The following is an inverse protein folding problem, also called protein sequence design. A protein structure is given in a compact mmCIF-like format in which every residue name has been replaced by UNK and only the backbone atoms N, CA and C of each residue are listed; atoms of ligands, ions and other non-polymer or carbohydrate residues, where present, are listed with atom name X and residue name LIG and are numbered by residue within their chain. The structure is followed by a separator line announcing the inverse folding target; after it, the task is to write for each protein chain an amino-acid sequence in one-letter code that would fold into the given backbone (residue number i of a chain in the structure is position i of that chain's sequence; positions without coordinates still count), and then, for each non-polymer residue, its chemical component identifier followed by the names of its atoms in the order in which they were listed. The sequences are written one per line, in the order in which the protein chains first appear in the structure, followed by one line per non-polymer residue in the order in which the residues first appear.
data_IF_577403440806
#
_entry.id   IF_577403440806
#
_cell.length_a   1.000
_cell.length_b   1.000
_cell.length_c   1.000
_cell.angle_alpha   90.00
_cell.angle_beta   90.00
_cell.angle_gamma   90.00
#
_symmetry.space_group_name_H-M   'P 1'
#
loop_
_entity.id
_entity.type
_entity.pdbx_description
1 polymer ?
2 non-polymer ?
3 water ?
#
# COMPACT_ATOMS: atom_id res chain seq x y z
N UNK A 1 22.46 17.37 14.13
CA UNK A 1 21.18 17.52 13.43
C UNK A 1 20.05 17.79 14.39
N UNK A 2 18.91 18.24 13.85
CA UNK A 2 17.73 18.43 14.66
C UNK A 2 17.37 17.12 15.35
N UNK A 3 16.62 17.23 16.42
CA UNK A 3 16.14 16.08 17.18
C UNK A 3 14.65 16.20 17.42
N UNK A 4 14.10 15.16 18.01
CA UNK A 4 12.68 15.07 18.31
C UNK A 4 12.50 14.26 19.58
N UNK A 5 11.86 14.85 20.59
CA UNK A 5 11.46 14.09 21.76
C UNK A 5 10.05 13.57 21.52
N UNK A 6 9.77 12.35 21.97
CA UNK A 6 8.43 11.80 21.88
C UNK A 6 8.15 11.03 23.15
N UNK A 7 7.07 11.40 23.86
CA UNK A 7 6.71 10.82 25.15
C UNK A 7 7.98 10.49 25.93
N UNK A 8 8.72 11.55 26.27
CA UNK A 8 9.92 11.49 27.08
C UNK A 8 11.10 10.73 26.51
N UNK A 9 11.28 10.70 25.18
CA UNK A 9 12.44 10.03 24.58
C UNK A 9 12.93 10.82 23.37
N UNK A 10 14.24 10.76 23.14
CA UNK A 10 14.90 11.60 22.15
C UNK A 10 15.32 10.74 20.96
N UNK A 11 15.11 11.29 19.77
CA UNK A 11 15.45 10.64 18.51
C UNK A 11 16.17 11.66 17.64
N UNK A 12 17.20 11.21 16.96
CA UNK A 12 17.99 12.08 16.11
C UNK A 12 17.60 11.83 14.65
N UNK A 13 17.62 12.88 13.85
CA UNK A 13 17.07 12.83 12.50
C UNK A 13 18.19 12.51 11.53
N UNK A 14 18.20 11.26 11.04
CA UNK A 14 19.06 10.93 9.91
C UNK A 14 18.68 11.75 8.68
N UNK A 15 17.45 11.62 8.21
CA UNK A 15 17.05 12.34 7.03
C UNK A 15 15.53 12.40 7.01
N UNK A 16 15.00 13.18 6.08
CA UNK A 16 13.57 13.23 5.86
C UNK A 16 13.24 12.28 4.71
N UNK A 17 12.40 11.28 4.99
CA UNK A 17 11.97 10.33 3.98
C UNK A 17 10.85 10.89 3.13
N UNK A 18 9.93 11.66 3.73
CA UNK A 18 8.71 11.95 2.98
C UNK A 18 7.88 13.06 3.57
N UNK A 19 6.90 13.49 2.78
CA UNK A 19 6.08 14.62 3.17
C UNK A 19 4.78 14.57 2.38
N UNK A 20 3.83 15.39 2.83
CA UNK A 20 2.48 15.44 2.29
C UNK A 20 1.57 16.27 3.18
N UNK A 21 0.82 17.19 2.59
CA UNK A 21 -0.07 18.00 3.41
C UNK A 21 0.75 18.75 4.45
N UNK A 22 0.40 18.59 5.72
CA UNK A 22 1.09 19.31 6.79
C UNK A 22 1.91 18.37 7.65
N UNK A 23 2.45 17.31 7.03
CA UNK A 23 3.12 16.22 7.74
C UNK A 23 4.42 15.84 7.03
N UNK A 24 5.39 15.38 7.85
CA UNK A 24 6.68 14.92 7.36
C UNK A 24 7.00 13.57 7.98
N UNK A 25 7.76 12.75 7.25
CA UNK A 25 8.32 11.51 7.78
C UNK A 25 9.84 11.61 7.77
N UNK A 26 10.44 11.27 8.91
CA UNK A 26 11.88 11.30 9.11
C UNK A 26 12.37 9.89 9.44
N UNK A 27 13.48 9.51 8.83
CA UNK A 27 14.26 8.39 9.35
C UNK A 27 15.11 8.89 10.52
N UNK A 28 14.97 8.25 11.69
CA UNK A 28 15.61 8.73 12.91
C UNK A 28 16.27 7.56 13.63
N UNK A 29 17.12 7.90 14.61
CA UNK A 29 17.71 6.94 15.51
C UNK A 29 17.36 7.30 16.95
N UNK A 30 17.16 6.28 17.77
CA UNK A 30 16.89 6.43 19.18
C UNK A 30 18.17 6.45 19.99
N UNK A 31 18.01 6.70 21.30
CA UNK A 31 19.06 6.52 22.31
C UNK A 31 20.04 5.44 21.90
N UNK A 32 19.58 4.19 21.85
CA UNK A 32 20.47 3.05 21.69
C UNK A 32 20.88 2.79 20.24
N UNK A 33 20.78 3.80 19.37
CA UNK A 33 21.28 3.72 17.99
C UNK A 33 20.38 2.88 17.07
N UNK A 34 19.24 2.41 17.56
CA UNK A 34 18.28 1.75 16.69
C UNK A 34 17.56 2.77 15.81
N UNK A 35 16.95 2.26 14.76
CA UNK A 35 16.42 3.10 13.70
C UNK A 35 14.88 3.01 13.70
N UNK A 36 14.24 4.15 13.44
CA UNK A 36 12.79 4.28 13.49
C UNK A 36 12.37 5.24 12.40
N UNK A 37 11.09 5.22 12.07
CA UNK A 37 10.50 6.34 11.34
C UNK A 37 9.71 7.19 12.34
N UNK A 38 9.67 8.50 12.11
CA UNK A 38 8.77 9.36 12.86
C UNK A 38 7.98 10.21 11.87
N UNK A 39 6.66 10.10 11.94
CA UNK A 39 5.78 10.99 11.21
C UNK A 39 5.42 12.19 12.11
N UNK A 40 5.55 13.39 11.58
CA UNK A 40 5.17 14.61 12.27
C UNK A 40 4.05 15.25 11.47
N UNK A 41 3.00 15.70 12.16
CA UNK A 41 1.86 16.38 11.52
C UNK A 41 1.62 17.69 12.26
N UNK A 42 1.70 18.81 11.54
CA UNK A 42 1.42 20.12 12.13
C UNK A 42 -0.08 20.38 12.07
N UNK A 43 -0.73 20.36 13.22
CA UNK A 43 -2.17 20.54 13.24
C UNK A 43 -2.60 22.01 13.24
N UNK A 44 -1.66 22.96 13.40
CA UNK A 44 -1.97 24.38 13.52
C UNK A 44 -3.19 24.79 12.70
N UNK A 45 -3.08 24.72 11.38
CA UNK A 45 -4.23 24.80 10.51
C UNK A 45 -4.60 23.38 10.09
N UNK A 46 -5.81 22.98 10.45
CA UNK A 46 -6.28 21.62 10.24
C UNK A 46 -7.76 21.61 10.52
N UNK A 47 -8.56 21.36 9.49
CA UNK A 47 -10.00 21.37 9.68
C UNK A 47 -10.42 20.21 10.56
N UNK A 48 -11.60 20.34 11.18
CA UNK A 48 -12.09 19.27 12.03
C UNK A 48 -12.22 17.94 11.29
N UNK A 49 -12.32 17.95 9.96
CA UNK A 49 -12.32 16.70 9.22
C UNK A 49 -10.91 16.13 9.09
N UNK A 50 -9.97 16.92 8.56
CA UNK A 50 -8.59 16.44 8.49
C UNK A 50 -8.10 16.00 9.85
N UNK A 51 -8.47 16.75 10.89
CA UNK A 51 -8.10 16.37 12.25
C UNK A 51 -8.63 14.99 12.60
N UNK A 52 -9.89 14.71 12.24
CA UNK A 52 -10.46 13.42 12.58
C UNK A 52 -9.92 12.28 11.72
N UNK A 53 -9.43 12.56 10.51
CA UNK A 53 -8.78 11.51 9.74
C UNK A 53 -7.47 11.06 10.39
N UNK A 54 -6.65 12.01 10.85
CA UNK A 54 -5.43 11.64 11.59
C UNK A 54 -5.78 10.85 12.84
N UNK A 55 -6.77 11.32 13.61
CA UNK A 55 -7.21 10.57 14.79
C UNK A 55 -7.66 9.17 14.40
N UNK A 56 -8.34 9.04 13.26
CA UNK A 56 -8.81 7.72 12.86
C UNK A 56 -7.65 6.81 12.47
N UNK A 57 -6.68 7.34 11.72
CA UNK A 57 -5.49 6.58 11.39
C UNK A 57 -4.87 5.98 12.65
N UNK A 58 -4.63 6.82 13.66
CA UNK A 58 -3.91 6.34 14.84
C UNK A 58 -4.66 5.20 15.51
N UNK A 59 -5.97 5.37 15.69
CA UNK A 59 -6.77 4.33 16.34
C UNK A 59 -6.67 3.00 15.59
N UNK A 60 -7.04 3.00 14.31
CA UNK A 60 -6.98 1.75 13.55
C UNK A 60 -5.56 1.19 13.52
N UNK A 61 -4.55 2.05 13.36
CA UNK A 61 -3.18 1.55 13.41
C UNK A 61 -2.93 0.80 14.71
N UNK A 62 -3.40 1.37 15.82
CA UNK A 62 -3.19 0.77 17.14
C UNK A 62 -3.97 -0.52 17.30
N UNK A 63 -5.12 -0.64 16.64
CA UNK A 63 -5.89 -1.88 16.74
C UNK A 63 -5.38 -2.95 15.78
N UNK A 64 -5.02 -2.58 14.55
CA UNK A 64 -4.76 -3.57 13.51
C UNK A 64 -3.45 -4.30 13.73
N UNK A 65 -2.46 -3.64 14.33
CA UNK A 65 -1.15 -4.27 14.43
C UNK A 65 -1.17 -5.42 15.42
N UNK A 66 -2.13 -5.42 16.34
CA UNK A 66 -2.34 -6.59 17.20
C UNK A 66 -2.58 -7.84 16.38
N UNK A 67 -3.20 -7.71 15.21
CA UNK A 67 -3.67 -8.86 14.43
C UNK A 67 -2.80 -9.18 13.23
N UNK A 68 -1.78 -8.37 12.93
CA UNK A 68 -0.88 -8.79 11.85
C UNK A 68 0.41 -8.01 11.98
N UNK A 69 1.54 -8.71 11.82
CA UNK A 69 2.82 -8.04 11.71
C UNK A 69 3.17 -7.67 10.27
N UNK A 70 2.20 -7.80 9.36
CA UNK A 70 2.35 -7.29 8.00
C UNK A 70 1.80 -5.88 7.88
N UNK A 71 1.33 -5.32 8.97
CA UNK A 71 0.96 -3.92 9.03
C UNK A 71 2.08 -3.19 9.76
N UNK A 72 2.61 -2.15 9.14
CA UNK A 72 3.65 -1.33 9.74
C UNK A 72 3.26 -0.94 11.17
N UNK A 73 4.19 -1.10 12.10
CA UNK A 73 3.89 -0.98 13.51
C UNK A 73 4.07 0.45 14.05
N UNK A 74 3.22 0.82 14.98
CA UNK A 74 3.28 2.12 15.65
C UNK A 74 3.60 1.85 17.10
N UNK A 75 4.72 2.38 17.57
CA UNK A 75 5.20 2.07 18.93
C UNK A 75 4.76 3.10 19.98
N UNK A 76 4.80 4.37 19.65
CA UNK A 76 4.54 5.45 20.59
C UNK A 76 4.01 6.64 19.81
N UNK A 77 3.30 7.53 20.49
CA UNK A 77 2.85 8.72 19.81
C UNK A 77 2.46 9.76 20.83
N UNK A 78 2.63 11.02 20.43
CA UNK A 78 2.18 12.20 21.14
C UNK A 78 1.19 12.92 20.26
N UNK A 79 0.08 13.34 20.83
CA UNK A 79 -0.89 14.10 20.06
C UNK A 79 -1.41 15.24 20.92
N UNK A 80 -1.32 16.44 20.38
CA UNK A 80 -1.83 17.61 21.06
C UNK A 80 -2.68 18.33 20.05
N UNK A 81 -3.20 19.48 20.47
CA UNK A 81 -3.90 20.32 19.51
C UNK A 81 -2.93 20.93 18.51
N UNK A 82 -1.64 20.97 18.83
CA UNK A 82 -0.62 21.53 17.93
C UNK A 82 -0.04 20.49 16.97
N UNK A 83 0.37 19.33 17.46
CA UNK A 83 1.15 18.43 16.62
C UNK A 83 0.77 16.98 16.87
N UNK A 84 1.19 16.12 15.93
CA UNK A 84 1.23 14.68 16.10
C UNK A 84 2.65 14.20 15.86
N UNK A 85 3.16 13.36 16.75
CA UNK A 85 4.38 12.60 16.53
C UNK A 85 4.05 11.13 16.63
N UNK A 86 4.34 10.39 15.56
CA UNK A 86 4.15 8.94 15.48
C UNK A 86 5.51 8.27 15.30
N UNK A 87 5.91 7.48 16.29
CA UNK A 87 7.13 6.69 16.21
C UNK A 87 6.76 5.31 15.66
N UNK A 88 7.30 4.96 14.49
CA UNK A 88 6.89 3.76 13.78
C UNK A 88 8.06 2.91 13.31
N UNK A 89 7.74 1.64 13.03
CA UNK A 89 8.65 0.76 12.34
C UNK A 89 9.13 1.43 11.07
N UNK A 90 10.43 1.48 10.84
CA UNK A 90 10.96 2.17 9.68
C UNK A 90 11.20 1.17 8.55
N UNK A 91 10.65 1.45 7.38
CA UNK A 91 10.93 0.63 6.24
C UNK A 91 12.30 0.92 5.63
N UNK A 92 12.83 -0.07 4.90
CA UNK A 92 14.01 0.15 4.07
C UNK A 92 13.72 1.15 2.97
N UNK A 93 12.61 0.96 2.28
CA UNK A 93 12.21 1.73 1.10
C UNK A 93 10.77 1.33 0.81
N UNK A 94 10.05 2.11 0.02
CA UNK A 94 8.70 1.71 -0.34
C UNK A 94 8.71 0.92 -1.64
N UNK A 95 7.68 0.09 -1.83
CA UNK A 95 7.64 -0.84 -2.94
C UNK A 95 7.60 -0.13 -4.29
N UNK A 96 7.01 1.07 -4.36
CA UNK A 96 6.98 1.77 -5.64
C UNK A 96 8.36 2.30 -6.03
N UNK A 97 9.14 2.79 -5.06
CA UNK A 97 10.52 3.17 -5.37
C UNK A 97 11.37 1.97 -5.72
N UNK A 98 11.13 0.85 -5.05
CA UNK A 98 11.93 -0.32 -5.36
C UNK A 98 11.62 -0.80 -6.76
N UNK A 99 10.34 -0.82 -7.13
CA UNK A 99 9.95 -1.27 -8.46
C UNK A 99 10.52 -0.37 -9.55
N UNK A 100 10.54 0.95 -9.30
CA UNK A 100 10.99 1.89 -10.33
C UNK A 100 12.46 1.71 -10.69
N UNK A 101 13.23 0.99 -9.87
CA UNK A 101 14.63 0.75 -10.19
C UNK A 101 14.83 -0.44 -11.11
N UNK A 102 13.76 -0.97 -11.67
CA UNK A 102 13.72 -1.88 -12.82
C UNK A 102 14.47 -3.18 -12.59
N UNK A 103 15.04 -3.42 -11.41
CA UNK A 103 15.63 -4.72 -11.14
C UNK A 103 14.52 -5.77 -11.05
N UNK A 104 14.62 -6.82 -11.89
CA UNK A 104 13.54 -7.80 -11.97
C UNK A 104 13.55 -8.74 -10.77
N UNK A 105 12.39 -9.33 -10.51
CA UNK A 105 12.07 -9.90 -9.20
C UNK A 105 12.22 -11.41 -9.23
N UNK A 106 12.97 -11.93 -8.27
CA UNK A 106 13.06 -13.36 -8.05
C UNK A 106 11.65 -13.92 -7.86
N UNK A 107 11.25 -14.92 -8.65
CA UNK A 107 9.86 -15.42 -8.55
C UNK A 107 9.47 -15.80 -7.13
N UNK A 108 10.38 -16.38 -6.36
CA UNK A 108 10.00 -16.81 -5.02
C UNK A 108 9.81 -15.62 -4.10
N UNK A 109 10.49 -14.52 -4.37
CA UNK A 109 10.25 -13.33 -3.56
C UNK A 109 8.97 -12.63 -3.98
N UNK A 110 8.66 -12.66 -5.28
CA UNK A 110 7.37 -12.16 -5.72
C UNK A 110 6.24 -12.93 -5.05
N UNK A 111 6.32 -14.26 -5.02
CA UNK A 111 5.26 -15.04 -4.41
C UNK A 111 5.12 -14.71 -2.93
N UNK A 112 6.26 -14.52 -2.25
CA UNK A 112 6.24 -14.23 -0.81
C UNK A 112 5.75 -12.80 -0.52
N UNK A 113 6.15 -11.86 -1.37
CA UNK A 113 5.62 -10.51 -1.30
C UNK A 113 4.10 -10.53 -1.43
N UNK A 114 3.61 -11.35 -2.35
CA UNK A 114 2.17 -11.44 -2.60
C UNK A 114 1.42 -11.94 -1.36
N UNK A 115 1.95 -12.98 -0.71
CA UNK A 115 1.38 -13.41 0.55
C UNK A 115 1.28 -12.23 1.51
N UNK A 116 2.39 -11.52 1.69
CA UNK A 116 2.41 -10.36 2.58
C UNK A 116 1.26 -9.40 2.28
N UNK A 117 1.12 -9.00 1.02
CA UNK A 117 0.08 -8.03 0.68
C UNK A 117 -1.31 -8.55 1.03
N UNK A 118 -1.56 -9.84 0.70
CA UNK A 118 -2.87 -10.43 0.96
C UNK A 118 -3.16 -10.44 2.45
N UNK A 119 -2.19 -10.90 3.24
CA UNK A 119 -2.40 -10.93 4.68
C UNK A 119 -2.76 -9.54 5.18
N UNK A 120 -2.01 -8.51 4.76
CA UNK A 120 -2.26 -7.16 5.28
C UNK A 120 -3.62 -6.66 4.86
N UNK A 121 -3.92 -6.75 3.57
CA UNK A 121 -5.21 -6.24 3.09
C UNK A 121 -6.33 -7.08 3.67
N UNK A 122 -6.11 -8.40 3.81
CA UNK A 122 -7.13 -9.25 4.41
C UNK A 122 -7.46 -8.77 5.82
N UNK A 123 -6.45 -8.42 6.63
CA UNK A 123 -6.79 -8.02 7.99
C UNK A 123 -7.40 -6.62 8.06
N UNK A 124 -7.09 -5.72 7.13
CA UNK A 124 -7.84 -4.47 7.22
C UNK A 124 -9.29 -4.70 6.82
N UNK A 125 -9.54 -5.60 5.86
CA UNK A 125 -10.91 -5.96 5.51
C UNK A 125 -11.65 -6.52 6.72
N UNK A 126 -10.98 -7.35 7.51
CA UNK A 126 -11.65 -7.96 8.65
C UNK A 126 -12.00 -6.96 9.73
N UNK A 127 -11.60 -5.69 9.61
CA UNK A 127 -12.01 -4.63 10.53
C UNK A 127 -12.75 -3.53 9.79
N UNK A 128 -13.37 -3.88 8.68
CA UNK A 128 -14.28 -2.98 8.04
C UNK A 128 -13.67 -1.92 7.14
N UNK A 129 -12.38 -1.97 6.91
CA UNK A 129 -11.75 -1.02 6.01
C UNK A 129 -11.65 -1.64 4.63
N UNK A 130 -12.11 -0.89 3.62
CA UNK A 130 -11.73 -1.09 2.23
C UNK A 130 -10.83 0.07 1.90
N UNK A 131 -9.56 -0.23 1.59
CA UNK A 131 -8.61 0.86 1.33
C UNK A 131 -9.09 1.75 0.19
N UNK A 132 -9.39 1.15 -0.96
CA UNK A 132 -9.96 1.83 -2.13
C UNK A 132 -8.89 2.43 -3.04
N UNK A 133 -7.70 2.74 -2.51
CA UNK A 133 -6.65 3.38 -3.31
C UNK A 133 -5.31 2.66 -3.18
N UNK A 134 -5.31 1.32 -3.23
CA UNK A 134 -4.08 0.58 -2.98
C UNK A 134 -3.12 0.75 -4.15
N UNK A 135 -1.85 0.91 -3.83
CA UNK A 135 -0.83 1.12 -4.83
C UNK A 135 0.50 0.66 -4.24
N UNK A 136 1.53 0.50 -5.06
CA UNK A 136 2.83 0.06 -4.50
C UNK A 136 3.31 0.90 -3.33
N UNK A 137 3.07 2.22 -3.35
CA UNK A 137 3.59 3.10 -2.32
C UNK A 137 3.04 2.79 -0.95
N UNK A 138 1.90 2.09 -0.87
CA UNK A 138 1.36 1.73 0.44
C UNK A 138 2.14 0.61 1.12
N UNK A 139 3.12 -0.01 0.45
CA UNK A 139 3.84 -1.13 1.02
C UNK A 139 5.29 -0.76 1.23
N UNK A 140 5.85 -1.12 2.39
CA UNK A 140 7.24 -0.92 2.68
C UNK A 140 7.91 -2.27 2.88
N UNK A 141 9.17 -2.34 2.46
CA UNK A 141 10.01 -3.52 2.62
C UNK A 141 10.74 -3.42 3.95
N UNK A 142 10.48 -4.36 4.85
CA UNK A 142 11.29 -4.52 6.07
C UNK A 142 11.32 -5.99 6.44
N UNK A 143 12.40 -6.38 7.13
CA UNK A 143 12.67 -7.78 7.45
C UNK A 143 12.30 -8.69 6.28
N UNK A 144 12.72 -8.27 5.08
CA UNK A 144 12.40 -9.03 3.89
C UNK A 144 10.93 -9.31 3.62
N UNK A 145 10.01 -8.54 4.22
CA UNK A 145 8.57 -8.63 3.94
C UNK A 145 8.01 -7.31 3.43
N UNK A 146 6.83 -7.38 2.83
CA UNK A 146 6.06 -6.18 2.50
C UNK A 146 5.10 -5.87 3.65
N UNK A 147 5.01 -4.60 4.02
CA UNK A 147 4.11 -4.20 5.11
C UNK A 147 3.35 -2.96 4.70
N UNK A 148 2.05 -2.97 4.96
CA UNK A 148 1.14 -1.90 4.59
C UNK A 148 1.31 -0.69 5.51
N UNK A 149 1.21 0.54 4.96
CA UNK A 149 1.47 1.76 5.74
C UNK A 149 0.29 2.73 5.74
N UNK A 150 -0.26 3.09 4.56
CA UNK A 150 -1.28 4.15 4.51
C UNK A 150 -2.64 3.54 4.16
N UNK A 151 -3.57 3.50 5.12
CA UNK A 151 -4.88 2.87 4.89
C UNK A 151 -5.80 3.68 3.99
N UNK A 152 -5.27 4.64 3.24
CA UNK A 152 -6.12 5.47 2.39
C UNK A 152 -7.26 6.13 3.12
N UNK A 153 -6.98 6.72 4.29
CA UNK A 153 -7.92 7.68 4.88
C UNK A 153 -7.22 9.03 4.96
N UNK A 154 -6.33 9.21 5.94
CA UNK A 154 -5.46 10.37 5.91
C UNK A 154 -4.71 10.41 4.59
N UNK A 155 -4.42 11.62 4.11
CA UNK A 155 -3.89 11.73 2.76
C UNK A 155 -2.51 11.11 2.68
N UNK A 156 -2.20 10.54 1.52
CA UNK A 156 -1.00 9.73 1.37
C UNK A 156 0.24 10.62 1.28
N UNK A 157 1.35 10.10 1.82
CA UNK A 157 2.62 10.77 1.79
C UNK A 157 3.33 10.56 0.45
N UNK A 158 4.27 11.44 0.15
CA UNK A 158 5.09 11.32 -1.04
C UNK A 158 6.56 11.34 -0.66
N UNK A 159 7.41 10.60 -1.38
CA UNK A 159 8.83 10.54 -1.01
C UNK A 159 9.58 11.80 -1.39
N UNK A 160 10.58 12.15 -0.58
CA UNK A 160 11.44 13.30 -0.87
C UNK A 160 12.76 12.88 -1.51
N UNK A 161 13.41 13.84 -2.20
CA UNK A 161 14.80 13.68 -2.63
C UNK A 161 15.66 14.86 -2.12
N UNK A 170 2.77 14.06 -8.56
CA UNK A 170 2.10 13.29 -9.60
C UNK A 170 1.24 12.16 -8.99
N UNK A 171 1.68 10.90 -9.08
CA UNK A 171 0.86 9.80 -8.59
C UNK A 171 -0.06 9.28 -9.68
N UNK A 172 -0.43 8.00 -9.66
CA UNK A 172 -1.12 7.43 -10.82
C UNK A 172 -2.51 6.88 -10.65
N UNK A 173 -2.93 6.30 -11.76
CA UNK A 173 -4.29 5.91 -12.04
C UNK A 173 -4.28 4.46 -12.43
N UNK A 174 -3.07 3.93 -12.61
CA UNK A 174 -2.92 2.62 -13.19
C UNK A 174 -3.54 1.51 -12.35
N UNK A 175 -3.75 1.74 -11.06
CA UNK A 175 -4.31 0.72 -10.17
C UNK A 175 -5.78 0.99 -9.84
N UNK A 176 -6.43 1.86 -10.58
CA UNK A 176 -7.79 2.25 -10.23
C UNK A 176 -8.78 1.19 -10.72
N UNK A 177 -9.59 0.60 -9.84
CA UNK A 177 -10.52 -0.44 -10.29
C UNK A 177 -11.63 0.15 -11.14
N UNK A 178 -12.23 -0.66 -12.03
CA UNK A 178 -13.30 -0.13 -12.88
C UNK A 178 -14.50 0.39 -12.12
N UNK A 179 -14.97 -0.33 -11.08
CA UNK A 179 -16.13 0.13 -10.34
C UNK A 179 -15.98 1.57 -9.89
N UNK A 180 -14.76 1.98 -9.53
CA UNK A 180 -14.54 3.33 -9.02
C UNK A 180 -14.79 4.37 -10.11
N UNK A 181 -14.36 4.07 -11.34
CA UNK A 181 -14.54 5.02 -12.44
C UNK A 181 -16.00 5.08 -12.87
N UNK A 182 -16.70 3.94 -12.94
CA UNK A 182 -18.13 3.93 -13.26
C UNK A 182 -18.96 4.60 -12.17
N UNK A 183 -18.47 4.59 -10.93
CA UNK A 183 -19.18 5.15 -9.77
C UNK A 183 -19.24 6.68 -9.75
N UNK A 184 -18.40 7.37 -10.52
CA UNK A 184 -18.47 8.83 -10.54
C UNK A 184 -19.69 9.26 -11.35
N UNK A 185 -20.77 9.61 -10.64
CA UNK A 185 -21.99 10.12 -11.24
C UNK A 185 -23.00 10.37 -10.14
N UNK A 186 -23.68 11.51 -10.22
CA UNK A 186 -24.59 11.97 -9.16
C UNK A 186 -23.82 12.26 -7.86
N UNK A 197 -19.40 0.13 -1.55
CA UNK A 197 -17.96 0.05 -1.79
C UNK A 197 -17.40 -1.36 -1.54
N UNK A 198 -16.63 -1.92 -2.50
CA UNK A 198 -16.47 -3.35 -2.24
C UNK A 198 -15.03 -3.75 -1.91
N UNK A 199 -14.83 -4.72 -0.97
CA UNK A 199 -13.50 -5.34 -0.81
C UNK A 199 -12.90 -5.84 -2.12
N UNK A 200 -13.77 -6.08 -3.11
CA UNK A 200 -13.27 -6.54 -4.40
C UNK A 200 -12.39 -5.46 -5.05
N UNK A 201 -12.66 -4.19 -4.78
CA UNK A 201 -11.85 -3.10 -5.34
C UNK A 201 -10.38 -3.24 -4.98
N UNK A 202 -10.08 -3.62 -3.74
CA UNK A 202 -8.68 -3.84 -3.38
C UNK A 202 -8.07 -5.03 -4.11
N UNK A 203 -8.88 -6.04 -4.46
CA UNK A 203 -8.36 -7.16 -5.23
C UNK A 203 -7.84 -6.68 -6.58
N UNK A 204 -8.60 -5.79 -7.24
CA UNK A 204 -8.16 -5.27 -8.51
C UNK A 204 -6.82 -4.55 -8.39
N UNK A 205 -6.68 -3.64 -7.39
CA UNK A 205 -5.42 -2.92 -7.24
C UNK A 205 -4.28 -3.86 -6.88
N UNK A 206 -4.54 -4.83 -5.98
CA UNK A 206 -3.53 -5.83 -5.65
C UNK A 206 -3.10 -6.61 -6.88
N UNK A 207 -4.06 -6.90 -7.79
CA UNK A 207 -3.72 -7.57 -9.03
C UNK A 207 -2.79 -6.75 -9.92
N UNK A 208 -3.12 -5.46 -10.11
CA UNK A 208 -2.25 -4.56 -10.86
C UNK A 208 -0.83 -4.51 -10.31
N UNK A 209 -0.69 -4.59 -9.00
CA UNK A 209 0.64 -4.63 -8.42
C UNK A 209 1.32 -5.95 -8.76
N UNK A 210 0.59 -7.05 -8.65
CA UNK A 210 1.15 -8.35 -8.98
C UNK A 210 1.58 -8.36 -10.45
N UNK A 211 0.65 -7.99 -11.34
CA UNK A 211 0.96 -7.87 -12.75
C UNK A 211 2.31 -7.18 -12.94
N UNK A 212 2.41 -5.94 -12.44
CA UNK A 212 3.64 -5.18 -12.51
C UNK A 212 4.83 -5.98 -12.01
N UNK A 213 4.63 -6.76 -10.95
CA UNK A 213 5.74 -7.55 -10.41
C UNK A 213 6.06 -8.76 -11.27
N UNK A 214 5.22 -9.09 -12.24
CA UNK A 214 5.47 -10.26 -13.07
C UNK A 214 5.74 -9.93 -14.52
N UNK A 215 5.09 -8.90 -15.06
CA UNK A 215 5.22 -8.50 -16.45
C UNK A 215 6.00 -7.20 -16.64
N UNK A 216 6.63 -6.69 -15.60
CA UNK A 216 7.32 -5.42 -15.69
C UNK A 216 6.45 -4.19 -15.89
N UNK A 217 5.13 -4.32 -16.09
CA UNK A 217 4.30 -3.15 -16.34
C UNK A 217 2.90 -3.38 -15.78
N UNK A 218 2.26 -2.28 -15.35
CA UNK A 218 0.85 -2.34 -15.00
C UNK A 218 0.01 -2.52 -16.26
N UNK A 219 -1.21 -3.08 -16.13
CA UNK A 219 -1.95 -3.49 -17.35
C UNK A 219 -2.01 -2.42 -18.43
N UNK A 220 -2.49 -1.22 -18.11
CA UNK A 220 -2.65 -0.16 -19.09
C UNK A 220 -1.56 0.90 -19.01
N UNK A 221 -0.37 0.53 -18.52
CA UNK A 221 0.77 1.43 -18.42
C UNK A 221 1.28 1.89 -19.78
N UNK A 222 0.82 1.29 -20.87
CA UNK A 222 1.20 1.71 -22.22
C UNK A 222 0.33 2.87 -22.71
N UNK A 223 -0.99 2.81 -22.47
CA UNK A 223 -1.87 3.95 -22.78
C UNK A 223 -1.41 5.17 -22.01
N UNK A 224 -0.48 5.95 -22.56
CA UNK A 224 0.04 7.06 -21.77
C UNK A 224 -1.04 8.13 -21.56
N UNK A 225 -1.96 8.27 -22.52
CA UNK A 225 -3.03 9.25 -22.36
C UNK A 225 -4.03 8.77 -21.32
N UNK A 226 -4.46 9.69 -20.46
CA UNK A 226 -5.16 9.31 -19.24
C UNK A 226 -6.67 9.18 -19.44
N UNK A 227 -7.27 9.94 -20.35
CA UNK A 227 -8.65 9.59 -20.70
C UNK A 227 -8.67 8.31 -21.50
N UNK A 228 -7.70 8.16 -22.41
CA UNK A 228 -7.49 6.89 -23.10
C UNK A 228 -7.28 5.76 -22.09
N UNK A 229 -6.40 5.98 -21.12
CA UNK A 229 -6.17 4.97 -20.08
C UNK A 229 -7.45 4.66 -19.32
N UNK A 230 -8.10 5.69 -18.80
CA UNK A 230 -9.32 5.49 -18.03
C UNK A 230 -10.29 4.62 -18.79
N UNK A 231 -10.42 4.87 -20.09
CA UNK A 231 -11.41 4.15 -20.89
C UNK A 231 -11.11 2.66 -20.91
N UNK A 232 -9.87 2.30 -21.24
CA UNK A 232 -9.48 0.90 -21.28
C UNK A 232 -9.91 0.17 -20.03
N UNK A 233 -9.65 0.76 -18.86
CA UNK A 233 -9.99 0.09 -17.61
C UNK A 233 -11.46 -0.30 -17.58
N UNK A 234 -12.34 0.54 -18.11
CA UNK A 234 -13.76 0.22 -18.00
C UNK A 234 -14.30 -0.50 -19.22
N UNK A 235 -13.44 -0.76 -20.21
CA UNK A 235 -13.86 -1.25 -21.52
C UNK A 235 -13.94 -2.77 -21.58
N UNK A 236 -15.14 -3.35 -21.55
CA UNK A 236 -15.26 -4.82 -21.57
C UNK A 236 -14.63 -5.47 -22.78
N UNK A 237 -14.33 -4.72 -23.84
CA UNK A 237 -13.75 -5.27 -25.05
C UNK A 237 -12.34 -4.76 -25.31
N UNK A 238 -11.71 -4.15 -24.30
CA UNK A 238 -10.27 -3.94 -24.30
C UNK A 238 -9.69 -5.01 -23.40
N UNK A 239 -9.25 -6.11 -24.00
CA UNK A 239 -8.80 -7.25 -23.24
C UNK A 239 -7.38 -7.01 -22.73
N UNK A 240 -7.13 -7.44 -21.50
CA UNK A 240 -5.80 -7.33 -20.90
C UNK A 240 -4.98 -8.51 -21.35
N UNK A 241 -3.76 -8.24 -21.78
CA UNK A 241 -2.88 -9.31 -22.21
C UNK A 241 -2.33 -10.06 -21.01
N UNK A 242 -2.06 -11.34 -21.19
CA UNK A 242 -1.53 -12.19 -20.13
C UNK A 242 -0.48 -13.12 -20.72
N UNK A 243 0.64 -12.59 -21.17
CA UNK A 243 1.75 -13.42 -21.64
C UNK A 243 1.91 -14.70 -20.82
N UNK A 244 1.94 -15.85 -21.48
CA UNK A 244 2.14 -17.10 -20.76
C UNK A 244 3.52 -17.11 -20.10
N UNK A 245 3.60 -17.83 -18.99
CA UNK A 245 4.78 -17.82 -18.12
C UNK A 245 4.96 -19.20 -17.51
N UNK A 246 6.15 -19.47 -17.00
CA UNK A 246 6.38 -20.72 -16.25
C UNK A 246 5.36 -20.97 -15.15
N UNK A 247 5.18 -20.02 -14.22
CA UNK A 247 4.21 -20.19 -13.15
C UNK A 247 2.81 -19.94 -13.71
N UNK A 248 2.02 -21.00 -13.84
CA UNK A 248 0.69 -20.89 -14.41
C UNK A 248 -0.36 -20.53 -13.37
N UNK A 249 -0.20 -21.03 -12.15
CA UNK A 249 -0.99 -20.51 -11.04
C UNK A 249 -0.87 -18.98 -10.95
N UNK A 250 0.34 -18.43 -11.11
CA UNK A 250 0.49 -16.97 -11.12
C UNK A 250 -0.32 -16.36 -12.26
N UNK A 251 -0.21 -16.94 -13.45
CA UNK A 251 -1.04 -16.48 -14.55
C UNK A 251 -2.51 -16.48 -14.16
N UNK A 252 -2.95 -17.51 -13.45
CA UNK A 252 -4.37 -17.62 -13.16
C UNK A 252 -4.80 -16.59 -12.12
N UNK A 253 -3.91 -16.32 -11.15
CA UNK A 253 -4.19 -15.30 -10.13
C UNK A 253 -4.44 -13.96 -10.78
N UNK A 254 -3.53 -13.54 -11.67
CA UNK A 254 -3.68 -12.23 -12.30
C UNK A 254 -4.98 -12.16 -13.08
N UNK A 255 -5.38 -13.28 -13.69
CA UNK A 255 -6.55 -13.29 -14.56
C UNK A 255 -7.84 -13.07 -13.77
N UNK A 256 -7.98 -13.75 -12.62
CA UNK A 256 -9.17 -13.57 -11.79
C UNK A 256 -9.13 -12.28 -10.98
N UNK A 257 -7.94 -11.73 -10.76
CA UNK A 257 -7.87 -10.48 -10.02
C UNK A 257 -8.33 -9.32 -10.89
N UNK A 258 -8.06 -9.40 -12.19
CA UNK A 258 -8.33 -8.31 -13.12
C UNK A 258 -9.57 -8.53 -13.95
N UNK A 259 -10.60 -9.13 -13.35
CA UNK A 259 -11.90 -9.23 -13.97
C UNK A 259 -12.69 -7.96 -13.64
N UNK A 260 -13.29 -7.36 -14.65
CA UNK A 260 -13.91 -6.04 -14.44
C UNK A 260 -15.22 -6.13 -13.67
N UNK A 261 -15.96 -7.22 -13.80
CA UNK A 261 -17.16 -7.33 -12.99
C UNK A 261 -16.73 -7.73 -11.59
N UNK A 262 -16.83 -6.82 -10.61
CA UNK A 262 -16.33 -7.14 -9.26
C UNK A 262 -16.99 -8.36 -8.66
N UNK A 263 -18.17 -8.74 -9.15
CA UNK A 263 -18.83 -9.93 -8.64
C UNK A 263 -18.18 -11.21 -9.14
N UNK A 264 -17.64 -11.18 -10.36
CA UNK A 264 -16.85 -12.30 -10.86
C UNK A 264 -15.40 -12.24 -10.37
N UNK A 265 -14.90 -11.06 -10.02
CA UNK A 265 -13.54 -10.96 -9.51
C UNK A 265 -13.38 -11.86 -8.28
N UNK A 266 -12.19 -12.37 -8.10
CA UNK A 266 -11.93 -13.30 -7.01
C UNK A 266 -11.83 -12.52 -5.70
N UNK A 267 -12.17 -13.18 -4.59
CA UNK A 267 -12.11 -12.54 -3.29
C UNK A 267 -10.79 -12.86 -2.58
N UNK A 268 -10.43 -12.00 -1.61
CA UNK A 268 -9.27 -12.28 -0.77
C UNK A 268 -9.34 -13.68 -0.15
N UNK A 269 -10.41 -14.06 0.55
CA UNK A 269 -10.44 -15.41 1.15
C UNK A 269 -10.23 -16.52 0.13
N UNK A 270 -10.73 -16.34 -1.10
CA UNK A 270 -10.41 -17.28 -2.18
C UNK A 270 -8.93 -17.21 -2.53
N UNK A 271 -8.40 -16.00 -2.70
CA UNK A 271 -6.99 -15.86 -3.04
C UNK A 271 -6.11 -16.59 -2.03
N UNK A 272 -6.51 -16.57 -0.75
CA UNK A 272 -5.74 -17.24 0.29
C UNK A 272 -5.80 -18.76 0.16
N UNK A 273 -6.80 -19.31 -0.52
CA UNK A 273 -6.87 -20.74 -0.75
C UNK A 273 -6.27 -21.13 -2.09
N UNK A 274 -5.76 -20.18 -2.84
CA UNK A 274 -5.38 -20.42 -4.21
C UNK A 274 -3.99 -21.07 -4.32
N UNK A 275 -3.78 -21.96 -5.29
CA UNK A 275 -2.52 -22.75 -5.35
C UNK A 275 -1.24 -21.93 -5.40
N UNK A 276 -1.23 -20.83 -6.16
CA UNK A 276 -0.11 -19.89 -6.14
C UNK A 276 0.39 -19.62 -4.72
N UNK A 277 -0.52 -19.55 -3.75
CA UNK A 277 -0.17 -19.14 -2.40
C UNK A 277 0.03 -20.37 -1.52
N UNK A 278 -0.65 -21.45 -1.86
CA UNK A 278 -0.76 -22.61 -0.98
C UNK A 278 0.27 -23.69 -1.28
N UNK A 279 0.61 -23.91 -2.56
CA UNK A 279 1.60 -24.91 -2.97
C UNK A 279 2.95 -24.22 -3.17
N UNK A 280 3.98 -24.64 -2.41
CA UNK A 280 5.22 -23.86 -2.35
C UNK A 280 6.06 -23.96 -3.62
N UNK A 281 6.03 -25.09 -4.32
CA UNK A 281 6.71 -25.17 -5.61
C UNK A 281 5.86 -24.44 -6.65
N UNK A 282 6.43 -23.37 -7.22
CA UNK A 282 5.70 -22.51 -8.14
C UNK A 282 5.51 -23.22 -9.49
N UNK A 283 4.25 -23.51 -9.82
CA UNK A 283 3.85 -24.18 -11.07
C UNK A 283 2.86 -23.35 -11.89
X LIG B 1 6.29 5.46 7.71
X LIG B 1 7.53 3.86 8.59
X LIG B 1 5.18 6.47 7.50
X LIG B 1 7.86 5.79 5.66
X LIG B 1 7.73 7.09 3.61
X LIG B 1 6.35 6.71 0.31
X LIG B 1 5.06 6.32 1.28
X LIG B 1 5.61 6.21 2.51
X LIG B 1 10.45 4.64 2.66
X LIG B 1 12.30 5.60 1.44
X LIG B 1 14.75 4.81 4.64
X LIG B 1 12.59 4.92 3.71
X LIG B 1 11.29 4.52 3.77
X LIG B 1 9.69 4.38 5.72
X LIG B 1 8.16 4.26 7.44
X LIG B 1 7.40 5.25 6.87
X LIG B 1 6.42 4.58 8.77
X LIG B 1 6.65 7.40 2.60
X LIG B 1 7.19 7.48 1.08
X LIG B 1 10.96 5.19 1.48
X LIG B 1 13.11 5.46 2.55
X LIG B 1 12.03 6.70 -1.01
X LIG B 1 12.89 6.75 -2.09
X LIG B 1 14.29 6.93 -1.50
X LIG B 1 14.22 6.27 -0.05
X LIG B 1 10.90 3.95 5.05
X LIG B 1 9.31 3.83 6.83
X LIG B 1 4.36 7.22 7.34
X LIG B 1 7.20 6.85 4.94
X LIG B 1 9.00 5.32 5.15
X LIG B 1 12.87 6.15 0.23
X LIG B 1 13.37 4.73 4.84
X LIG B 1 15.15 5.97 0.63
X LIG B 1 7.86 3.15 9.21
X LIG B 1 8.26 6.20 3.29
X LIG B 1 8.42 7.92 3.66
X LIG B 1 6.85 5.81 -0.02
X LIG B 1 6.00 7.30 -0.55
X LIG B 1 4.62 5.38 0.96
X LIG B 1 4.32 7.11 1.27
X LIG B 1 4.84 6.31 3.28
X LIG B 1 6.11 5.25 2.61
X LIG B 1 9.42 4.31 2.71
X LIG B 1 15.06 4.00 3.99
X LIG B 1 14.99 5.76 4.16
X LIG B 1 15.27 4.74 5.58
X LIG B 1 5.72 4.48 9.60
X LIG B 1 6.21 8.34 2.88
X LIG B 1 8.19 7.07 1.04
X LIG B 1 7.17 8.50 0.74
X LIG B 1 10.32 5.30 0.62
X LIG B 1 14.14 5.78 2.51
X LIG B 1 11.21 6.03 -1.21
X LIG B 1 11.66 7.69 -0.78
X LIG B 1 12.83 5.82 -2.65
X LIG B 1 12.63 7.59 -2.72
X LIG B 1 15.03 6.41 -2.12
X LIG B 1 14.53 7.99 -1.43
X LIG B 1 11.47 3.26 5.48
X LIG B 1 6.45 7.37 5.33
#
# INVERSE_FOLDING_TARGET
NECISVKGRIYSILKQIGSGGSSKVFQVLNEKKQIYAIKYVNLEEADNQTLDSYRNEIAYLNKLQQHSDKIIRLYDYEITDQYIYMVMECGNIDLNSWLKKKKSIDPWERKSYWKNMLEAVHTIHQHGIVHSDLKPANFLIVDGMLKLIDFGIANQMQPDTXXVVKDSQVGTVNYMPPEAIKDMSSSRENGKSKSKISPKSDVWSLGCILYYMTYGKTPFQQIINQISKLHAIIDPNHEIEFPDIPEKDLQDVLKCCLKRDPKQRISIPELLAHPYVQIQTLE
G0U C10 N12 C13 C15 C17 C20 C21 C22 C24 C26 C01 C03 C04 C06 C08 C09 C11 C18 C19 C25 C27 C29 C30 C31 C32 N05 N07 N14 N16 N23 N28 O02 O33 H1 H2 H3 H4 H5 H6 H7 H8 H9 H10 H11 H12 H13 H14 H15 H16 H17 H18 H19 H20 H21 H22 H23 H24 H25 H26 H27
#
